data_IF_094730248906
#
_entry.id   IF_094730248906
#
_cell.length_a   1.000
_cell.length_b   1.000
_cell.length_c   1.000
_cell.angle_alpha   90.00
_cell.angle_beta   90.00
_cell.angle_gamma   90.00
#
_symmetry.space_group_name_H-M   'P 1'
#
loop_
_entity.id
_entity.type
_entity.pdbx_description
1 polymer ?
#
# COMPACT_ATOMS: atom_id res chain seq x y z
N UNK A 1 -12.94 -9.50 6.75
CA UNK A 1 -12.64 -9.92 5.48
C UNK A 1 -12.11 -8.72 4.98
N UNK A 2 -10.67 -8.94 4.03
CA UNK A 2 -10.22 -7.81 3.89
C UNK A 2 -10.55 -7.53 2.31
N UNK A 3 -10.85 -6.20 1.81
CA UNK A 3 -11.05 -5.52 0.68
C UNK A 3 -9.68 -5.15 -0.04
N UNK A 4 -9.74 -5.09 -1.61
CA UNK A 4 -8.95 -4.75 -2.21
C UNK A 4 -9.07 -3.75 -2.92
N UNK A 5 -8.78 -2.06 -2.74
CA UNK A 5 -9.29 -0.88 -3.89
C UNK A 5 -8.12 -0.93 -5.24
N UNK A 6 -9.10 -0.70 -6.13
CA UNK A 6 -8.21 -0.28 -7.05
C UNK A 6 -8.57 0.56 -7.93
N UNK A 7 -8.13 1.69 -8.28
CA UNK A 7 -8.23 2.61 -9.43
C UNK A 7 -7.32 2.63 -10.22
N UNK A 8 -7.53 3.83 -11.43
CA UNK A 8 -6.41 4.09 -12.03
C UNK A 8 -6.32 5.43 -12.45
N UNK A 9 -5.37 6.04 -12.12
CA UNK A 9 -5.83 7.71 -11.81
C UNK A 9 -3.84 8.52 -12.41
N UNK A 10 -4.20 8.45 -13.63
CA UNK A 10 -2.87 8.92 -14.08
C UNK A 10 -1.77 7.97 -14.58
N UNK A 11 -0.62 7.70 -14.58
CA UNK A 11 0.17 6.67 -15.43
C UNK A 11 0.33 5.18 -14.28
N UNK A 12 -0.89 5.41 -13.09
CA UNK A 12 -0.12 4.12 -12.37
C UNK A 12 -1.86 3.81 -11.85
N UNK A 13 -2.13 2.70 -11.96
CA UNK A 13 -2.84 2.22 -10.95
C UNK A 13 -2.43 1.89 -9.36
N UNK A 14 -3.64 2.20 -8.44
CA UNK A 14 -2.93 2.23 -7.28
C UNK A 14 -3.90 1.09 -6.78
N UNK A 15 -3.11 0.30 -5.83
CA UNK A 15 -3.79 -0.89 -5.33
C UNK A 15 -3.57 -0.53 -4.13
N UNK A 16 -4.84 -0.74 -2.90
CA UNK A 16 -4.70 -0.64 -1.11
C UNK A 16 -5.69 -1.48 -0.71
N UNK A 17 -5.05 -2.35 0.33
CA UNK A 17 -5.52 -3.41 1.29
C UNK A 17 -6.16 -2.27 2.27
N UNK A 18 -7.58 -1.95 2.68
CA UNK A 18 -8.13 -0.88 3.89
C UNK A 18 -7.71 -1.67 5.43
N UNK A 19 -7.27 -3.22 5.27
CA UNK A 19 -7.02 -3.82 6.73
C UNK A 19 -5.50 -4.02 7.09
N UNK A 20 -4.56 -3.69 6.20
CA UNK A 20 -3.60 -3.84 6.41
C UNK A 20 -2.91 -3.10 7.80
N UNK A 21 -3.60 -1.67 7.68
CA UNK A 21 -3.11 -0.78 8.60
C UNK A 21 -4.01 0.19 8.94
N UNK A 22 -5.02 0.19 9.27
CA UNK A 22 -6.48 0.70 8.81
C UNK A 22 -6.77 1.29 10.45
N UNK A 23 -6.29 2.57 10.72
CA UNK A 23 -6.38 3.28 11.81
C UNK A 23 -8.30 3.58 12.25
N UNK A 24 -9.05 3.47 11.13
CA UNK A 24 -10.18 3.80 11.38
C UNK A 24 -10.98 2.94 11.29
N UNK A 25 -12.31 2.42 11.62
CA UNK A 25 -13.41 1.21 11.49
C UNK A 25 -13.93 1.98 9.95
N UNK A 26 -14.09 2.78 9.82
CA UNK A 26 -14.73 2.93 8.70
C UNK A 26 -13.80 3.93 7.61
N UNK A 27 -13.80 3.82 6.56
CA UNK A 27 -13.19 4.46 4.97
C UNK A 27 -14.16 4.54 3.90
N UNK A 28 -13.59 6.61 3.28
CA UNK A 28 -14.55 6.63 2.31
C UNK A 28 -13.44 6.40 1.33
N UNK A 29 -14.42 5.61 0.04
CA UNK A 29 -13.82 5.41 -1.30
C UNK A 29 -13.83 6.53 -1.90
N UNK A 30 -12.93 6.99 -3.05
CA UNK A 30 -13.25 8.35 -4.06
C UNK A 30 -13.87 7.59 -5.07
N UNK A 31 -14.76 7.81 -5.65
CA UNK A 31 -15.57 7.83 -7.04
C UNK A 31 -14.57 7.17 -8.02
N UNK A 32 -12.97 7.27 -8.12
CA UNK A 32 -12.41 7.00 -9.04
C UNK A 32 -11.17 5.58 -8.48
N UNK A 33 -11.98 4.69 -7.22
CA UNK A 33 -11.70 3.75 -6.90
C UNK A 33 -12.68 2.96 -6.70
N UNK A 34 -12.35 1.13 -7.06
CA UNK A 34 -13.52 0.30 -7.29
C UNK A 34 -13.09 -0.84 -6.21
N UNK A 35 -14.28 -1.05 -5.23
CA UNK A 35 -13.96 -2.34 -3.97
C UNK A 35 -13.78 -3.68 -4.65
N UNK A 36 -13.14 -4.21 -4.49
CA UNK A 36 -12.77 -5.81 -4.61
C UNK A 36 -12.99 -6.30 -3.43
N UNK A 37 -13.71 -7.19 -3.54
CA UNK A 37 -14.34 -8.38 -2.23
C UNK A 37 -14.09 -9.77 -2.66
N UNK A 38 -13.43 -10.50 -2.54
CA UNK A 38 -12.90 -11.84 -2.88
C UNK A 38 -13.96 -13.10 -2.69
N UNK A 39 -14.35 -13.72 -2.94
CA UNK A 39 -15.37 -15.28 -2.73
C UNK A 39 -13.88 -15.29 -1.07
N UNK A 40 -13.69 -15.82 -0.36
CA UNK A 40 -12.89 -16.83 0.26
C UNK A 40 -12.42 -18.11 0.14
N UNK A 41 -12.96 -18.51 -0.47
CA UNK A 41 -12.94 -19.62 -1.06
C UNK A 41 -12.35 -20.04 -2.84
N UNK A 42 -12.27 -18.82 -3.13
CA UNK A 42 -11.68 -18.58 -4.64
C UNK A 42 -10.44 -17.88 -4.54
N UNK A 43 -10.41 -16.71 -3.87
CA UNK A 43 -9.15 -15.87 -4.02
C UNK A 43 -8.77 -15.54 -2.74
N UNK A 44 -7.48 -15.04 -1.95
CA UNK A 44 -7.09 -14.23 -0.79
C UNK A 44 -6.88 -12.42 -1.25
N UNK A 45 -7.38 -12.57 -0.65
CA UNK A 45 -7.15 -10.66 -0.69
C UNK A 45 -6.08 -10.39 -0.60
N UNK A 46 -4.87 -10.41 0.10
CA UNK A 46 -3.47 -9.96 0.15
C UNK A 46 -2.84 -10.67 -1.32
N UNK A 47 -3.17 -11.78 -1.38
CA UNK A 47 -2.74 -12.71 -2.71
C UNK A 47 -3.30 -11.42 -3.98
N UNK A 48 -4.01 -11.01 -3.95
CA UNK A 48 -4.88 -10.42 -4.90
C UNK A 48 -4.16 -8.81 -5.06
N UNK A 49 -4.14 -8.42 -4.01
CA UNK A 49 -3.20 -6.85 -3.69
C UNK A 49 -1.96 -6.84 -3.96
N UNK A 50 -1.12 -8.09 -3.98
CA UNK A 50 0.07 -8.20 -4.71
C UNK A 50 -0.16 -8.56 -6.05
N UNK A 51 -0.92 -9.10 -6.26
CA UNK A 51 -1.08 -9.56 -8.17
C UNK A 51 -1.62 -8.28 -8.85
N UNK A 52 -2.59 -7.49 -7.85
CA UNK A 52 -2.67 -6.04 -8.81
C UNK A 52 -2.04 -4.98 -8.94
N UNK A 53 -0.57 -5.61 -7.68
CA UNK A 53 0.58 -4.28 -7.70
C UNK A 53 1.50 -4.52 -8.46
N UNK A 54 1.71 -5.92 -9.55
CA UNK A 54 2.69 -6.62 -9.95
C UNK A 54 2.35 -5.66 -11.74
N UNK A 55 3.94 -5.53 -11.86
CA UNK A 55 4.41 -4.50 -13.30
C UNK A 55 3.36 -5.08 -14.21
N UNK A 56 3.36 -6.21 -14.33
CA UNK A 56 2.34 -6.85 -15.49
C UNK A 56 0.96 -6.09 -15.77
N UNK A 57 0.10 -7.02 -13.95
CA UNK A 57 -1.12 -6.35 -13.95
C UNK A 57 -1.00 -4.97 -14.36
N UNK A 58 -0.25 -4.00 -13.35
CA UNK A 58 -0.53 -2.60 -13.71
C UNK A 58 -0.38 -2.05 -15.20
N UNK A 59 0.56 -2.84 -16.16
CA UNK A 59 0.93 -2.21 -17.52
C UNK A 59 -0.40 -2.96 -18.13
N UNK A 60 -0.98 -4.19 -17.93
CA UNK A 60 -2.28 -4.20 -18.49
C UNK A 60 -3.57 -3.48 -18.25
N UNK A 61 -3.51 -3.20 -16.55
CA UNK A 61 -4.43 -1.68 -16.68
C UNK A 61 -4.24 -0.30 -16.78
N UNK A 62 -3.02 -0.22 -17.36
CA UNK A 62 -2.46 1.47 -18.00
C UNK A 62 -3.08 1.37 -18.94
N UNK A 63 -2.50 0.14 -19.73
CA UNK A 63 -2.62 0.01 -21.12
C UNK A 63 -3.89 -0.27 -21.58
N UNK A 64 -4.95 -0.80 -21.03
CA UNK A 64 -6.45 -0.55 -21.61
C UNK A 64 -7.30 0.10 -21.17
N UNK A 65 -6.82 1.74 -21.29
CA UNK A 65 -7.30 2.86 -20.47
C UNK A 65 -7.57 3.35 -21.64
N UNK A 66 -8.96 3.79 -21.24
CA UNK A 66 -10.07 4.61 -22.70
C UNK A 66 -9.66 5.94 -22.51
N UNK A 67 -8.79 5.91 -24.36
CA UNK A 67 -8.17 7.26 -24.75
C UNK A 67 -8.72 8.69 -24.46
N UNK A 68 -9.25 8.56 -23.62
CA UNK A 68 -9.93 9.81 -22.83
C UNK A 68 -8.98 11.22 -21.98
N UNK A 69 -9.19 12.55 -22.20
CA UNK A 69 -8.42 13.39 -21.78
C UNK A 69 -8.37 12.89 -20.26
N UNK A 70 -9.05 11.75 -19.43
CA UNK A 70 -8.67 11.30 -18.17
C UNK A 70 -8.25 9.86 -18.72
N UNK A 71 -7.92 9.00 -18.10
CA UNK A 71 -7.52 7.80 -18.23
C UNK A 71 -7.87 7.41 -17.43
N UNK A 72 -8.92 6.16 -17.48
CA UNK A 72 -9.64 5.93 -16.21
C UNK A 72 -10.09 4.18 -16.40
N UNK A 73 -9.82 3.54 -15.44
CA UNK A 73 -9.90 2.45 -15.68
C UNK A 73 -11.25 1.68 -14.75
N UNK A 74 -11.97 0.89 -15.42
CA UNK A 74 -13.72 0.85 -14.76
C UNK A 74 -14.19 -0.22 -14.43
N UNK A 75 -15.39 -0.48 -13.94
CA UNK A 75 -15.98 -1.79 -13.58
C UNK A 75 -15.95 -2.65 -14.93
N UNK A 76 -16.72 -2.20 -15.28
CA UNK A 76 -16.54 -3.09 -16.84
C UNK A 76 -15.16 -3.73 -17.70
N UNK A 77 -14.28 -2.99 -17.83
CA UNK A 77 -12.98 -3.73 -17.58
C UNK A 77 -12.01 -4.26 -16.74
N UNK A 78 -12.56 -4.48 -15.16
CA UNK A 78 -11.73 -5.09 -14.20
C UNK A 78 -13.01 -6.43 -14.22
N UNK A 79 -14.44 -6.63 -14.80
CA UNK A 79 -15.18 -8.02 -14.90
C UNK A 79 -14.77 -8.42 -15.83
N UNK A 80 -14.02 -8.20 -17.23
CA UNK A 80 -13.74 -8.75 -18.15
C UNK A 80 -12.31 -9.28 -18.04
N UNK A 81 -11.26 -8.78 -17.10
CA UNK A 81 -9.86 -9.06 -16.67
C UNK A 81 -9.82 -10.83 -16.16
N UNK A 82 -8.75 -11.49 -17.18
CA UNK A 82 -8.79 -12.73 -17.09
C UNK A 82 -7.44 -12.61 -16.12
N UNK A 83 -8.24 -13.59 -14.82
CA UNK A 83 -7.40 -13.55 -13.63
C UNK A 83 -6.33 -15.13 -13.61
N UNK A 84 -5.03 -15.22 -13.26
CA UNK A 84 -4.57 -16.61 -13.07
C UNK A 84 -4.26 -16.90 -12.26
N UNK A 85 -5.05 -17.30 -11.29
CA UNK A 85 -5.12 -17.52 -9.85
C UNK A 85 -4.82 -19.17 -9.58
N UNK A 86 -3.40 -19.21 -8.58
CA UNK A 86 -3.15 -20.27 -8.40
C UNK A 86 -3.94 -21.13 -7.57
N UNK A 87 -3.92 -22.46 -7.37
CA UNK A 87 -5.08 -23.17 -5.75
C UNK A 87 -4.54 -21.92 -4.70
N UNK A 88 -5.76 -21.92 -3.55
CA UNK A 88 -5.76 -21.03 -2.53
C UNK A 88 -4.67 -21.09 -1.51
N UNK A 89 -3.93 -22.46 -1.16
CA UNK A 89 -2.95 -22.52 -0.51
C UNK A 89 -1.44 -22.09 -0.73
N UNK A 90 -1.62 -22.02 -1.96
CA UNK A 90 -0.41 -21.32 -2.49
C UNK A 90 -0.21 -19.89 -3.01
N UNK A 91 -1.76 -19.11 -3.16
CA UNK A 91 -2.00 -17.46 -2.70
C UNK A 91 -1.47 -17.16 -1.63
N UNK A 92 -2.44 -18.25 -1.01
CA UNK A 92 -1.65 -17.85 1.08
C UNK A 92 -0.37 -17.76 1.29
N UNK A 93 0.43 -18.95 0.72
CA UNK A 93 2.06 -19.26 0.27
C UNK A 93 2.83 -17.88 0.22
N UNK A 94 2.20 -17.54 -1.09
CA UNK A 94 3.03 -16.03 -1.24
C UNK A 94 2.46 -15.11 -0.79
N UNK A 95 1.13 -14.63 -0.76
CA UNK A 95 0.94 -13.64 0.06
C UNK A 95 1.28 -13.21 1.73
N UNK A 96 1.75 -14.94 2.44
CA UNK A 96 2.44 -14.26 3.85
C UNK A 96 4.08 -14.55 3.58
N UNK A 97 4.92 -14.79 2.10
CA UNK A 97 6.12 -14.18 2.26
C UNK A 97 5.65 -12.31 1.85
N UNK A 98 5.30 -12.32 0.86
CA UNK A 98 5.42 -10.96 0.31
C UNK A 98 4.85 -9.91 1.70
N UNK A 99 4.19 -10.46 2.25
CA UNK A 99 3.55 -9.57 3.46
C UNK A 99 4.35 -9.36 4.85
N UNK A 100 5.41 -10.33 5.02
CA UNK A 100 6.37 -10.52 5.81
C UNK A 100 7.57 -9.63 5.80
N UNK A 101 7.92 -9.45 4.05
CA UNK A 101 8.54 -8.15 3.28
C UNK A 101 8.06 -6.79 3.92
N UNK A 102 7.15 -6.56 3.48
CA UNK A 102 6.42 -5.14 3.35
C UNK A 102 6.69 -4.93 5.21
N UNK A 103 6.01 -5.59 5.80
CA UNK A 103 6.07 -5.47 7.41
C UNK A 103 7.35 -5.21 7.65
N UNK A 104 8.47 -5.73 7.32
CA UNK A 104 10.12 -5.31 7.49
C UNK A 104 10.53 -3.92 7.16
N UNK A 105 9.86 -3.94 5.93
CA UNK A 105 10.11 -2.87 5.25
C UNK A 105 9.72 -1.50 6.00
N UNK A 106 8.43 -1.82 6.69
CA UNK A 106 7.93 -0.63 7.64
C UNK A 106 7.84 -0.53 8.74
N UNK A 107 8.54 -1.58 9.33
CA UNK A 107 9.75 -1.82 10.96
C UNK A 107 10.88 -0.78 10.70
N UNK A 108 11.78 -1.37 9.08
CA UNK A 108 13.01 -0.32 9.13
C UNK A 108 12.48 1.15 8.89
N UNK A 109 11.68 1.49 8.36
CA UNK A 109 11.49 3.22 7.77
C UNK A 109 10.88 3.42 9.26
N UNK A 110 10.21 3.24 10.18
CA UNK A 110 10.04 3.38 11.55
C UNK A 110 10.91 3.94 12.56
N UNK A 111 12.30 2.82 11.97
CA UNK A 111 13.15 3.28 13.20
C UNK A 111 14.26 3.80 12.33
N UNK A 112 14.41 4.10 11.44
CA UNK A 112 14.88 5.16 10.59
C UNK A 112 14.41 6.54 11.23
N UNK A 113 13.11 7.07 11.18
CA UNK A 113 12.44 8.19 11.59
C UNK A 113 12.82 8.62 13.01
N UNK A 114 13.22 7.17 13.62
CA UNK A 114 13.14 7.26 15.22
C UNK A 114 14.80 7.60 15.10
N UNK A 115 15.61 7.37 14.84
CA UNK A 115 16.92 7.60 14.63
C UNK A 115 17.07 9.62 13.87
N UNK A 116 16.55 9.44 13.06
CA UNK A 116 16.44 11.05 12.55
C UNK A 116 15.89 11.95 13.60
N UNK A 117 14.74 11.80 14.46
CA UNK A 117 14.14 12.15 15.27
C UNK A 117 15.56 12.84 16.80
N UNK A 118 15.74 11.15 16.85
CA UNK A 118 17.01 11.26 17.97
C UNK A 118 18.21 12.08 17.89
N UNK A 119 18.55 12.28 16.28
CA UNK A 119 20.08 13.02 16.11
C UNK A 119 19.16 14.60 15.53
N UNK A 120 18.05 14.83 15.40
CA UNK A 120 17.61 16.41 15.33
C UNK A 120 17.57 16.92 16.91
N UNK A 121 17.44 16.38 17.80
CA UNK A 121 17.37 16.47 19.12
C UNK A 121 18.39 16.36 19.63
N UNK A 122 19.09 15.82 19.86
CA UNK A 122 20.77 16.31 20.13
C UNK A 122 21.33 17.40 19.39
N UNK A 123 21.42 17.54 17.99
CA UNK A 123 21.68 18.79 17.51
C UNK A 123 21.40 19.96 17.68
N UNK A 124 19.39 19.99 18.27
CA UNK A 124 19.26 21.52 19.19
C UNK A 124 19.65 21.59 19.94
N UNK A 125 20.03 20.12 20.92
CA UNK A 125 20.44 20.85 22.20
C UNK A 125 22.19 21.41 22.04
N UNK A 126 22.57 20.45 21.37
CA UNK A 126 24.05 21.43 21.53
C UNK A 126 24.48 22.76 20.89
N UNK A 127 23.52 23.11 20.11
CA UNK A 127 23.91 24.01 18.71
C UNK A 127 22.82 25.11 18.97
N UNK A 128 21.75 24.86 19.34
CA UNK A 128 20.46 25.77 19.28
C UNK A 128 19.94 26.24 20.85
N UNK A 129 19.92 25.70 21.80
CA UNK A 129 19.09 25.40 22.71
C UNK A 129 20.15 26.32 23.68
N UNK A 130 21.86 26.05 23.52
CA UNK A 130 22.56 27.09 24.39
C UNK A 130 22.52 26.30 26.08
N UNK A 131 23.72 25.58 26.25
CA UNK A 131 23.40 24.85 27.71
C UNK A 131 23.84 25.89 28.24
N UNK A 132 22.71 26.32 29.23
CA UNK A 132 22.98 27.05 30.75
C UNK A 132 23.95 26.66 31.41
N UNK A 133 25.25 27.39 31.06
CA UNK A 133 26.34 27.08 32.41
C UNK A 133 26.05 27.44 33.43
N UNK A 134 25.98 26.05 34.04
CA UNK A 134 25.70 25.91 35.97
C UNK A 134 27.28 26.50 36.40
N UNK A 135 27.77 27.54 35.79
CA UNK A 135 28.86 27.89 36.97
C UNK A 135 28.67 28.64 38.30
N UNK A 136 28.13 27.42 39.19
CA UNK A 136 27.90 27.65 40.69
C UNK A 136 29.15 27.20 41.54
N UNK A 137 30.42 28.02 41.70
CA UNK A 137 31.38 27.90 41.90
C UNK A 137 31.47 29.43 43.13
#
# INVERSE_FOLDING_TARGET
MVSVLVGGAGNRATTCCPNSLGAYPYYIISNKQMKLTPHPDKADSFFLYYYFSSPQVQEQIIGNNIGSSVPGFNLGQLKTMVLNLPPLPEQKAIASVLSSLDDKIGLLHRQNKTLEAIAETFFRQWFVEGVEEDWGG
#
